data_IF_198279920757
#
_entry.id   IF_198279920757
#
_cell.length_a   1.000
_cell.length_b   1.000
_cell.length_c   1.000
_cell.angle_alpha   90.00
_cell.angle_beta   90.00
_cell.angle_gamma   90.00
#
_symmetry.space_group_name_H-M   'P 1'
#
loop_
_entity.id
_entity.type
_entity.pdbx_description
1 polymer ?
#
# COMPACT_ATOMS: atom_id res chain seq x y z
N UNK A 1 2.31 22.61 -0.11
CA UNK A 1 3.02 21.44 -0.04
C UNK A 1 1.66 20.09 -0.35
N UNK A 2 1.71 18.97 -1.04
CA UNK A 2 0.75 18.32 -1.04
C UNK A 2 0.83 17.86 0.52
N UNK A 3 -0.02 18.02 0.88
CA UNK A 3 -0.54 17.85 2.55
C UNK A 3 -1.18 16.23 2.65
N UNK A 4 -1.97 15.65 1.37
CA UNK A 4 -2.16 14.21 1.14
C UNK A 4 -0.92 13.15 1.42
N UNK A 5 -1.21 12.32 2.75
CA UNK A 5 -0.90 11.04 2.74
C UNK A 5 -0.98 10.00 1.84
N UNK A 6 -0.29 10.34 0.63
CA UNK A 6 -0.79 8.99 -0.56
C UNK A 6 0.39 7.92 -0.76
N UNK A 7 0.28 6.87 -1.15
CA UNK A 7 1.03 5.77 -1.39
C UNK A 7 0.79 5.03 -2.76
N UNK A 8 1.72 4.83 -4.09
CA UNK A 8 1.56 4.60 -5.03
C UNK A 8 2.54 3.69 -5.45
N UNK A 9 1.99 2.02 -6.03
CA UNK A 9 3.29 1.52 -6.47
C UNK A 9 3.23 1.99 -7.95
N UNK A 10 4.33 1.61 -8.36
CA UNK A 10 3.91 1.80 -10.31
C UNK A 10 5.44 0.31 -10.68
N UNK A 11 4.83 0.34 -11.34
CA UNK A 11 5.16 -1.07 -12.14
C UNK A 11 6.29 -0.72 -13.16
N UNK A 12 7.57 -0.19 -12.81
CA UNK A 12 8.65 0.35 -13.43
C UNK A 12 9.30 -1.36 -14.54
N UNK A 13 8.99 -2.64 -14.27
CA UNK A 13 9.22 -3.74 -15.13
C UNK A 13 9.17 -3.20 -17.06
N UNK A 14 9.59 -4.33 -17.14
CA UNK A 14 10.00 -4.25 -18.77
C UNK A 14 8.24 -4.79 -19.49
N UNK A 15 7.33 -5.42 -18.31
CA UNK A 15 6.53 -6.26 -19.02
C UNK A 15 5.61 -6.37 -17.72
N UNK A 16 3.95 -6.87 -18.22
CA UNK A 16 2.98 -7.17 -16.90
C UNK A 16 3.72 -7.97 -15.74
N UNK A 17 2.93 -7.84 -14.56
CA UNK A 17 3.72 -8.48 -13.21
C UNK A 17 2.39 -8.94 -12.79
N UNK A 18 2.46 -9.92 -11.69
CA UNK A 18 1.71 -10.78 -11.00
C UNK A 18 1.54 -10.65 -9.64
N UNK A 19 0.79 -9.90 -9.10
CA UNK A 19 0.95 -10.03 -7.85
C UNK A 19 0.98 -11.57 -7.15
N UNK A 20 2.13 -11.97 -6.16
CA UNK A 20 2.13 -13.31 -5.57
C UNK A 20 1.53 -12.90 -3.96
N UNK A 21 1.90 -12.03 -3.45
CA UNK A 21 1.66 -11.69 -2.00
C UNK A 21 1.90 -10.05 -1.84
N UNK A 22 0.69 -10.04 -1.12
CA UNK A 22 0.54 -8.37 -0.40
C UNK A 22 0.03 -8.48 0.80
N UNK A 23 0.88 -7.56 1.61
CA UNK A 23 1.37 -7.32 2.82
C UNK A 23 1.10 -5.93 3.45
N UNK A 24 0.62 -5.48 4.46
CA UNK A 24 0.23 -4.06 4.76
C UNK A 24 1.97 -4.36 6.14
N UNK A 25 2.52 -4.08 6.76
CA UNK A 25 3.14 -3.93 7.39
C UNK A 25 3.25 -2.50 8.52
N UNK A 26 2.51 -2.80 9.72
CA UNK A 26 2.22 -1.85 10.81
C UNK A 26 2.84 -2.17 12.19
N UNK A 27 3.56 -1.29 12.53
CA UNK A 27 4.22 -1.35 13.63
C UNK A 27 5.08 -2.47 13.85
N UNK A 28 6.05 -3.26 12.30
CA UNK A 28 6.27 -4.14 12.77
C UNK A 28 5.19 -5.47 12.65
N UNK A 29 3.62 -5.60 12.37
CA UNK A 29 3.01 -6.40 12.50
C UNK A 29 2.61 -6.54 10.86
N UNK A 30 3.06 -7.75 10.58
CA UNK A 30 2.36 -8.28 9.22
C UNK A 30 1.33 -8.68 8.98
N UNK A 31 0.39 -7.95 7.98
CA UNK A 31 -0.90 -8.51 7.68
C UNK A 31 -1.09 -8.57 6.55
N UNK A 32 -2.07 -9.70 6.33
CA UNK A 32 -2.43 -10.06 4.66
C UNK A 32 -3.33 -8.63 4.49
N UNK A 33 -2.66 -8.18 2.86
CA UNK A 33 -3.64 -7.40 2.43
C UNK A 33 -4.56 -7.62 1.18
N UNK A 34 -4.74 -9.12 1.35
CA UNK A 34 -6.07 -9.87 0.55
C UNK A 34 -7.31 -9.67 1.44
N UNK A 35 -7.26 -9.24 2.59
CA UNK A 35 -8.41 -9.28 3.29
C UNK A 35 -9.13 -7.90 3.44
N UNK A 36 -10.83 -8.21 3.24
CA UNK A 36 -10.93 -6.84 3.37
C UNK A 36 -10.71 -5.82 4.40
N UNK A 37 -10.40 -6.07 5.63
CA UNK A 37 -10.22 -5.64 7.02
C UNK A 37 -9.15 -5.17 6.75
N UNK A 38 -7.84 -5.33 6.20
CA UNK A 38 -6.62 -5.03 6.02
C UNK A 38 -5.83 -3.88 6.60
N UNK A 39 -6.77 -2.77 6.25
CA UNK A 39 -6.05 -1.58 6.22
C UNK A 39 -7.12 -0.86 7.37
N UNK A 40 -7.81 -1.16 8.03
CA UNK A 40 -8.48 -0.71 9.28
C UNK A 40 -7.69 -1.50 10.62
N UNK A 41 -7.21 -3.27 9.67
CA UNK A 41 -6.40 -3.30 11.28
C UNK A 41 -5.15 -2.97 11.13
N UNK A 42 -4.34 -2.46 10.00
CA UNK A 42 -3.16 -1.80 9.81
C UNK A 42 -3.26 -0.09 10.79
N UNK A 43 -4.45 0.76 10.63
CA UNK A 43 -4.49 1.41 11.08
C UNK A 43 -5.02 1.41 12.62
N UNK A 44 -5.24 0.24 12.66
CA UNK A 44 -6.39 0.42 14.56
C UNK A 44 -4.62 0.32 15.01
N UNK A 45 -3.60 -1.13 14.97
CA UNK A 45 -2.76 -1.56 15.48
C UNK A 45 -1.73 0.39 15.22
N UNK A 46 -1.46 1.47 14.39
CA UNK A 46 -1.02 2.22 14.73
C UNK A 46 -1.67 3.25 15.77
N UNK A 47 -2.83 2.53 16.13
CA UNK A 47 -3.42 3.41 17.56
C UNK A 47 -4.28 5.03 16.53
N UNK A 48 -4.73 4.48 15.33
CA UNK A 48 -5.45 5.79 14.17
C UNK A 48 -6.46 4.76 14.08
N UNK A 49 -7.53 6.43 14.05
CA UNK A 49 -9.23 6.24 13.88
C UNK A 49 -9.90 6.90 12.41
N UNK A 50 -9.27 6.84 11.20
CA UNK A 50 -9.14 7.82 10.12
C UNK A 50 -9.71 7.28 8.69
N UNK A 51 -10.40 8.47 8.02
CA UNK A 51 -11.19 7.86 7.28
C UNK A 51 -9.95 8.09 5.85
N UNK A 52 -10.08 6.85 5.04
CA UNK A 52 -8.91 6.54 4.05
C UNK A 52 -9.71 5.74 3.11
N UNK A 53 -9.06 6.17 1.40
CA UNK A 53 -9.36 4.94 0.31
C UNK A 53 -8.42 4.03 0.40
N UNK A 54 -8.51 3.10 -0.68
CA UNK A 54 -7.62 1.97 -0.40
C UNK A 54 -7.34 1.08 -1.36
N UNK A 55 -6.43 0.08 -2.04
CA UNK A 55 -6.32 -0.45 -3.28
C UNK A 55 -6.64 -1.98 -2.88
N UNK A 56 -7.39 -2.35 -3.39
CA UNK A 56 -7.73 -4.16 -2.36
C UNK A 56 -7.37 -5.18 -3.88
N UNK A 57 -5.91 -5.63 -3.74
CA UNK A 57 -5.59 -6.22 -4.68
C UNK A 57 -6.18 -7.70 -4.36
N UNK A 58 -6.65 -8.25 -5.66
CA UNK A 58 -6.68 -9.77 -6.03
C UNK A 58 -5.54 -10.74 -5.92
N UNK A 59 -5.68 -11.84 -5.40
CA UNK A 59 -4.79 -13.12 -5.99
C UNK A 59 -4.67 -13.35 -7.17
N UNK A 60 -3.25 -13.24 -7.73
CA UNK A 60 -2.92 -13.43 -9.12
C UNK A 60 -3.24 -11.91 -10.30
N UNK A 61 -3.54 -10.82 -9.44
CA UNK A 61 -3.96 -9.30 -10.39
C UNK A 61 -2.71 -9.01 -11.33
N UNK A 62 -3.35 -9.13 -12.54
CA UNK A 62 -1.92 -8.07 -13.59
C UNK A 62 -1.93 -7.14 -13.23
N UNK A 63 -0.52 -6.44 -12.79
CA UNK A 63 -0.41 -5.23 -13.10
C UNK A 63 0.32 -4.71 -14.67
N UNK A 64 -0.42 -4.11 -15.46
CA UNK A 64 0.60 -3.50 -16.47
C UNK A 64 1.85 -3.01 -16.44
N UNK A 65 2.84 -3.17 -17.20
CA UNK A 65 3.97 -2.54 -16.95
C UNK A 65 3.74 -0.60 -17.07
N UNK A 66 3.77 0.11 -16.47
CA UNK A 66 4.27 1.78 -16.36
C UNK A 66 2.69 1.80 -15.76
N UNK A 67 2.36 0.58 -15.07
CA UNK A 67 0.78 1.59 -14.12
C UNK A 67 0.95 2.01 -13.06
N UNK A 68 0.79 2.78 -12.06
CA UNK A 68 0.23 3.15 -11.50
C UNK A 68 -0.82 2.89 -10.35
N UNK A 69 -0.66 2.34 -8.79
CA UNK A 69 -1.88 2.36 -8.50
C UNK A 69 -1.45 2.56 -7.40
N UNK A 70 -2.36 3.72 -6.86
CA UNK A 70 -2.74 4.11 -5.36
C UNK A 70 -3.37 3.04 -4.25
N UNK A 71 -2.10 3.07 -3.75
CA UNK A 71 -1.98 1.75 -2.61
C UNK A 71 -2.63 2.55 -1.56
N UNK A 72 -2.76 3.53 -0.74
CA UNK A 72 -3.88 3.96 -0.03
C UNK A 72 -3.73 5.52 -0.35
N UNK A 73 -4.37 6.36 0.20
CA UNK A 73 -4.65 7.57 0.47
C UNK A 73 -5.80 7.68 1.63
N UNK A 74 -5.02 9.21 2.86
CA UNK A 74 -5.55 9.32 3.56
C UNK A 74 -6.80 10.28 3.14
N UNK A 75 -7.79 10.58 3.41
CA UNK A 75 -9.04 11.68 3.45
C UNK A 75 -8.99 12.39 4.60
N UNK A 76 -8.83 13.96 4.22
CA UNK A 76 -8.63 15.32 4.56
C UNK A 76 -9.71 16.05 4.76
N UNK A 77 -10.47 15.61 5.63
CA UNK A 77 -11.78 17.00 5.41
C UNK A 77 -11.35 18.13 5.42
N UNK A 78 -11.64 19.38 5.05
CA UNK A 78 -11.67 20.67 5.14
C UNK A 78 -11.80 21.21 6.63
N UNK A 79 -10.42 21.96 7.42
CA UNK A 79 -10.42 22.50 8.18
C UNK A 79 -9.74 21.30 9.29
N UNK A 80 -9.47 19.73 9.10
CA UNK A 80 -8.89 19.18 9.71
C UNK A 80 -7.30 18.90 9.78
N UNK A 81 -6.64 19.07 10.95
CA UNK A 81 -5.18 18.66 11.54
C UNK A 81 -4.90 17.57 11.37
N UNK A 82 -4.45 17.22 10.61
CA UNK A 82 -3.88 15.52 10.45
C UNK A 82 -2.58 15.75 10.29
N UNK A 83 -2.06 16.22 10.61
CA UNK A 83 -0.10 16.41 10.82
C UNK A 83 0.29 15.30 11.15
N UNK A 84 -0.09 14.77 12.70
CA UNK A 84 0.20 14.06 13.54
C UNK A 84 -0.15 12.86 13.11
N UNK A 85 -1.08 12.51 12.22
CA UNK A 85 -1.90 10.92 11.63
C UNK A 85 -0.60 10.70 10.59
N UNK A 86 -0.51 11.55 9.90
CA UNK A 86 0.21 11.35 8.43
C UNK A 86 1.51 11.26 8.51
N UNK A 87 2.00 11.87 9.85
CA UNK A 87 3.63 11.85 10.62
C UNK A 87 3.56 10.02 11.52
N UNK A 88 2.77 9.45 11.49
CA UNK A 88 2.56 8.13 12.37
C UNK A 88 2.61 7.07 11.25
N UNK A 89 1.58 7.71 10.04
CA UNK A 89 1.04 6.36 9.17
C UNK A 89 2.73 6.37 8.14
N UNK A 90 3.22 7.67 7.38
CA UNK A 90 4.25 7.85 6.87
C UNK A 90 5.47 6.90 7.83
N UNK A 91 5.80 6.98 9.06
CA UNK A 91 6.67 6.16 9.21
C UNK A 91 6.49 4.44 9.52
N UNK A 92 5.56 4.30 9.94
CA UNK A 92 4.99 3.04 10.53
C UNK A 92 4.21 1.92 10.14
N UNK A 93 3.43 2.20 8.74
CA UNK A 93 3.16 1.59 7.86
C UNK A 93 3.82 1.44 6.20
N UNK A 94 3.97 0.47 6.13
CA UNK A 94 4.74 0.34 4.86
C UNK A 94 4.14 -1.03 4.45
N UNK A 95 4.56 -1.45 3.00
CA UNK A 95 3.58 -2.11 1.80
C UNK A 95 4.88 -3.14 1.42
N UNK A 96 4.46 -4.57 1.79
CA UNK A 96 5.47 -5.93 1.63
C UNK A 96 4.74 -6.62 -0.09
N UNK A 97 5.34 -6.15 -0.90
CA UNK A 97 4.10 -6.84 -2.30
C UNK A 97 5.52 -7.70 -3.38
N UNK A 98 5.28 -8.93 -3.01
CA UNK A 98 6.17 -10.01 -3.90
C UNK A 98 5.46 -10.50 -5.35
N UNK A 99 5.85 -9.99 -6.42
CA UNK A 99 5.26 -10.17 -7.79
C UNK A 99 6.61 -10.47 -8.46
N UNK A 100 5.82 -11.41 -9.84
CA UNK A 100 6.68 -12.26 -10.81
C UNK A 100 6.18 -12.02 -11.99
N UNK A 101 7.31 -11.18 -12.79
CA UNK A 101 7.52 -10.76 -14.43
C UNK A 101 6.83 -11.97 -15.11
N UNK A 102 5.48 -11.63 -15.91
CA UNK A 102 5.49 -12.60 -16.84
C UNK A 102 6.69 -13.21 -17.93
N UNK A 103 7.52 -12.46 -17.81
CA UNK A 103 8.96 -12.65 -19.27
C UNK A 103 9.91 -13.37 -18.50
N UNK A 104 10.00 -12.57 -16.80
CA UNK A 104 10.83 -13.71 -15.62
C UNK A 104 10.54 -14.47 -14.61
N UNK A 105 10.79 -16.09 -14.74
CA UNK A 105 10.31 -16.85 -13.70
C UNK A 105 11.54 -16.20 -12.51
N UNK A 106 11.37 -15.06 -12.16
CA UNK A 106 12.17 -14.13 -10.86
C UNK A 106 10.86 -13.57 -10.54
N UNK A 107 10.68 -13.83 -8.50
CA UNK A 107 9.97 -13.03 -7.74
C UNK A 107 11.00 -11.78 -7.48
N UNK A 108 10.14 -10.65 -7.55
CA UNK A 108 10.98 -9.67 -6.82
C UNK A 108 9.84 -8.83 -5.53
N UNK A 109 10.73 -8.19 -4.60
CA UNK A 109 9.75 -7.56 -3.64
C UNK A 109 10.19 -6.34 -3.53
N UNK A 110 8.61 -5.83 -3.34
CA UNK A 110 8.84 -3.95 -2.91
C UNK A 110 8.32 -4.07 -1.44
N UNK A 111 9.69 -3.30 -1.06
CA UNK A 111 9.27 -3.30 0.80
C UNK A 111 9.24 -1.77 0.86
N UNK A 112 8.46 -1.24 1.36
CA UNK A 112 8.31 0.65 1.54
C UNK A 112 7.03 0.79 1.47
N UNK A 113 6.69 2.47 1.34
CA UNK A 113 5.70 3.14 1.24
C UNK A 113 5.87 4.75 0.45
N UNK A 114 6.82 4.37 -0.60
CA UNK A 114 7.27 5.44 -1.55
C UNK A 114 6.99 5.05 -2.75
#
# INVERSE_FOLDING_TARGET
>A
MDDNCKFILENNGLGPAVIKEFKLVASGNEISGFKESAYDEALGALGLDVGHVFYHPSEHEYISAGKQIDLYELIIEQGEDLAKEVAIIRENLKFKIVYTSIYNDKDFEYFGNT
#
